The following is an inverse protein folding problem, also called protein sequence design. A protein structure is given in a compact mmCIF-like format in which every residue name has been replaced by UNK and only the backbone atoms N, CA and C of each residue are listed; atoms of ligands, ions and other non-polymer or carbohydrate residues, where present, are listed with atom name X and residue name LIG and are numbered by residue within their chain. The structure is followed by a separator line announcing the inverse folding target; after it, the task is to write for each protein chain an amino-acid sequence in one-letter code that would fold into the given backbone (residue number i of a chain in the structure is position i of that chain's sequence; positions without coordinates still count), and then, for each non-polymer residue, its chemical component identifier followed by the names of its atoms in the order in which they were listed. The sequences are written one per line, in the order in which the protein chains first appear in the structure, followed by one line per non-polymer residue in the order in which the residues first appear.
data_IF_849128766700
#
_entry.id   IF_849128766700
#
_cell.length_a   1.000
_cell.length_b   1.000
_cell.length_c   1.000
_cell.angle_alpha   90.00
_cell.angle_beta   90.00
_cell.angle_gamma   90.00
#
_symmetry.space_group_name_H-M   'P 1'
#
loop_
_entity.id
_entity.type
_entity.pdbx_description
1 polymer ?
#
# COMPACT_ATOMS: atom_id res chain seq x y z
N UNK A 1 18.12 -3.41 -10.46
CA UNK A 1 17.35 -2.17 -11.02
C UNK A 1 16.57 -1.68 -10.80
N UNK A 2 16.42 -0.67 -9.82
CA UNK A 2 15.29 -0.11 -8.46
C UNK A 2 14.06 0.60 -9.34
N UNK A 3 13.45 -0.15 -8.92
CA UNK A 3 11.73 0.53 -9.70
C UNK A 3 11.51 2.01 -9.02
N UNK A 4 12.13 3.11 -10.23
CA UNK A 4 11.56 4.32 -9.58
C UNK A 4 9.97 4.39 -9.41
N UNK A 5 9.80 4.96 -8.31
CA UNK A 5 7.96 4.74 -7.75
C UNK A 5 7.99 6.28 -8.81
N UNK A 6 7.02 6.56 -9.61
CA UNK A 6 6.73 7.51 -10.26
C UNK A 6 4.74 8.14 -9.62
N UNK A 7 5.06 9.63 -9.14
CA UNK A 7 3.95 9.43 -8.31
C UNK A 7 3.50 10.77 -8.92
N UNK A 8 2.21 10.10 -8.98
CA UNK A 8 1.68 11.20 -10.41
C UNK A 8 0.63 12.34 -9.11
N UNK A 9 0.90 13.15 -8.74
CA UNK A 9 -0.20 14.52 -8.60
C UNK A 9 -0.26 15.25 -8.93
N UNK A 10 -1.43 15.86 -9.92
CA UNK A 10 -1.59 16.96 -9.55
C UNK A 10 -1.72 18.23 -8.81
N UNK A 11 -0.31 19.03 -9.17
CA UNK A 11 -0.12 20.75 -8.74
C UNK A 11 -0.08 20.64 -7.61
N UNK A 12 0.86 20.95 -6.77
CA UNK A 12 1.85 21.63 -5.83
C UNK A 12 2.42 21.22 -4.91
N UNK A 13 3.87 21.25 -5.03
CA UNK A 13 4.58 21.41 -3.58
C UNK A 13 4.60 19.89 -3.33
N UNK A 14 5.82 19.48 -3.51
CA UNK A 14 6.56 17.98 -3.35
C UNK A 14 6.73 17.83 -2.05
N UNK A 15 5.95 17.23 -0.88
CA UNK A 15 6.40 16.86 0.31
C UNK A 15 6.88 15.21 -0.30
N UNK A 16 8.25 14.90 -0.73
CA UNK A 16 8.26 13.84 -0.83
C UNK A 16 8.10 12.75 0.06
N UNK A 17 6.98 11.54 -0.02
CA UNK A 17 7.07 10.05 0.62
C UNK A 17 8.57 9.86 1.27
N UNK A 18 8.83 9.38 2.33
CA UNK A 18 10.25 9.09 2.97
C UNK A 18 9.74 7.68 3.33
N UNK A 19 11.23 7.19 2.49
CA UNK A 19 11.67 5.45 3.29
C UNK A 19 12.39 5.47 4.37
N UNK A 20 11.47 4.45 5.22
CA UNK A 20 12.43 3.81 6.35
C UNK A 20 12.25 2.76 6.56
N UNK A 21 13.03 1.94 7.20
CA UNK A 21 13.09 0.29 7.60
C UNK A 21 13.26 0.11 9.46
N UNK A 22 12.25 -0.76 9.37
CA UNK A 22 11.99 -1.57 10.70
C UNK A 22 12.26 -3.17 10.54
N UNK A 23 13.44 -3.28 11.15
CA UNK A 23 14.35 -4.44 10.49
C UNK A 23 14.69 -4.66 9.45
N UNK A 24 14.32 -6.18 8.77
CA UNK A 24 14.42 -6.23 7.40
C UNK A 24 13.07 -5.99 6.87
N UNK A 25 11.74 -5.19 7.11
CA UNK A 25 10.83 -4.68 6.43
C UNK A 25 11.25 -3.13 6.06
N UNK A 26 10.64 -2.81 4.84
CA UNK A 26 11.17 -1.66 4.51
C UNK A 26 9.22 -0.53 3.98
N UNK A 27 9.39 0.06 4.91
CA UNK A 27 8.10 1.40 4.77
C UNK A 27 8.17 2.89 3.79
N UNK A 28 7.11 3.03 3.76
CA UNK A 28 6.58 4.48 2.94
C UNK A 28 6.02 5.22 3.49
N UNK A 29 6.51 6.29 4.16
CA UNK A 29 5.83 7.44 4.72
C UNK A 29 5.11 7.95 4.33
N UNK A 30 3.91 7.77 3.76
CA UNK A 30 2.79 8.74 2.61
C UNK A 30 2.53 10.10 2.95
N UNK A 31 1.92 10.95 2.20
CA UNK A 31 1.74 11.95 2.35
C UNK A 31 1.47 12.15 3.65
N UNK A 32 1.62 13.82 4.15
CA UNK A 32 1.14 14.21 5.54
C UNK A 32 -0.39 14.21 6.02
N UNK A 33 -0.90 14.06 6.82
CA UNK A 33 -2.26 14.84 7.32
C UNK A 33 -2.12 15.46 7.89
N UNK A 34 -2.59 16.43 8.23
CA UNK A 34 -2.15 17.17 9.56
C UNK A 34 -2.73 16.68 10.79
N UNK A 35 -1.90 16.99 11.63
CA UNK A 35 -2.32 16.14 12.88
C UNK A 35 -1.79 17.35 14.25
N UNK A 36 -2.00 18.16 14.90
CA UNK A 36 -1.63 18.09 16.27
C UNK A 36 -2.43 17.97 17.50
N UNK A 37 -1.05 17.33 18.04
CA UNK A 37 -1.37 16.87 19.58
C UNK A 37 -0.13 17.36 20.64
N UNK A 38 -0.74 17.57 21.79
CA UNK A 38 0.13 17.96 23.15
C UNK A 38 0.75 17.07 23.28
N UNK A 39 1.90 16.80 23.44
CA UNK A 39 2.98 15.83 24.43
C UNK A 39 3.63 14.98 23.40
N UNK A 40 3.18 15.14 21.81
CA UNK A 40 4.35 14.04 20.57
C UNK A 40 4.93 15.74 20.09
N UNK A 41 6.18 15.88 20.21
CA UNK A 41 7.02 16.88 19.85
C UNK A 41 8.40 16.09 18.23
N UNK A 42 8.62 15.05 19.38
CA UNK A 42 9.93 14.06 18.56
C UNK A 42 9.12 13.55 17.05
N UNK A 43 10.04 12.59 16.23
CA UNK A 43 9.75 11.33 15.39
C UNK A 43 9.16 10.37 15.90
N UNK A 44 7.93 10.14 15.56
CA UNK A 44 7.71 8.69 16.18
C UNK A 44 7.13 7.47 14.97
N UNK A 45 7.23 6.18 15.20
CA UNK A 45 5.93 5.55 15.37
C UNK A 45 5.16 5.43 16.10
N UNK A 46 3.59 5.31 15.32
CA UNK A 46 2.41 5.06 16.36
C UNK A 46 1.59 4.59 15.70
N UNK A 47 0.92 3.91 16.46
CA UNK A 47 -1.07 3.54 15.81
C UNK A 47 -1.93 4.21 16.18
N UNK A 48 -3.00 4.41 14.62
CA UNK A 48 -3.80 5.05 15.09
C UNK A 48 -5.05 4.06 15.17
N UNK A 49 -5.81 4.74 16.06
CA UNK A 49 -6.67 3.63 16.26
C UNK A 49 -8.39 4.40 16.43
N UNK A 50 -9.26 4.33 15.72
CA UNK A 50 -10.35 4.61 15.64
C UNK A 50 -11.66 4.24 16.54
N UNK A 51 -11.99 4.85 17.67
CA UNK A 51 -12.82 4.85 18.41
C UNK A 51 -14.62 5.32 18.17
N UNK A 52 -15.49 4.16 17.74
CA UNK A 52 -16.70 5.18 17.78
C UNK A 52 -17.89 4.40 18.30
N UNK A 53 -17.30 3.42 19.56
CA UNK A 53 -17.79 2.31 20.39
C UNK A 53 -18.73 3.45 21.29
N UNK A 54 -19.82 3.70 21.82
CA UNK A 54 -20.57 3.60 22.85
C UNK A 54 -20.00 3.04 24.35
N UNK A 55 -19.32 4.15 25.18
CA UNK A 55 -18.83 3.80 26.74
C UNK A 55 -17.08 4.21 26.76
N UNK A 56 -16.47 3.31 27.94
CA UNK A 56 -15.06 3.78 27.86
C UNK A 56 -14.28 2.72 26.88
N UNK A 57 -12.75 2.69 26.53
CA UNK A 57 -12.34 1.66 25.95
C UNK A 57 -11.63 0.91 27.01
N UNK A 58 -12.80 -0.21 26.76
CA UNK A 58 -12.64 -1.59 27.81
C UNK A 58 -11.67 -2.25 27.32
N UNK A 59 -10.35 -3.08 28.44
CA UNK A 59 -10.16 -3.93 28.32
C UNK A 59 -9.66 -4.82 27.50
N UNK A 60 -10.67 -5.75 27.27
CA UNK A 60 -11.30 -6.53 26.03
C UNK A 60 -11.39 -6.15 24.89
N UNK A 61 -11.77 -4.57 24.38
CA UNK A 61 -11.79 -4.36 23.27
C UNK A 61 -10.12 -4.35 22.70
N UNK A 62 -9.97 -3.12 23.67
CA UNK A 62 -8.24 -3.26 23.25
C UNK A 62 -7.53 -4.61 23.09
N UNK A 63 -7.43 -5.34 23.91
CA UNK A 63 -6.97 -6.63 23.86
C UNK A 63 -7.31 -7.40 21.88
N UNK A 64 -8.46 -7.19 21.59
CA UNK A 64 -9.22 -7.56 20.33
C UNK A 64 -8.40 -7.17 19.30
N UNK A 65 -8.58 -5.52 19.50
CA UNK A 65 -7.93 -4.44 18.75
C UNK A 65 -6.84 -4.90 18.06
N UNK A 66 -5.51 -5.19 19.11
CA UNK A 66 -4.00 -5.05 18.96
C UNK A 66 -4.50 -6.43 18.39
N UNK A 67 -4.67 -7.85 18.73
CA UNK A 67 -4.51 -9.26 17.91
C UNK A 67 -4.79 -8.79 16.83
N UNK A 68 -6.29 -8.16 16.47
CA UNK A 68 -6.39 -7.51 14.54
C UNK A 68 -4.82 -7.03 14.13
N UNK A 69 -4.87 -6.03 14.80
CA UNK A 69 -3.37 -5.15 14.46
C UNK A 69 -2.47 -6.57 13.83
N UNK A 70 -2.01 -7.51 14.75
CA UNK A 70 -0.84 -8.46 14.78
C UNK A 70 -0.98 -9.40 13.63
N UNK A 71 -2.35 -9.40 13.09
CA UNK A 71 -2.85 -10.58 12.08
C UNK A 71 -2.47 -9.87 10.71
N UNK A 72 -2.10 -8.93 10.92
CA UNK A 72 -1.59 -8.13 9.32
C UNK A 72 -0.25 -8.03 9.56
N UNK A 73 0.50 -8.46 8.51
CA UNK A 73 1.68 -8.52 8.24
C UNK A 73 2.13 -6.97 7.68
N UNK A 74 1.59 -6.15 7.34
CA UNK A 74 2.21 -4.85 7.63
C UNK A 74 2.26 -3.90 8.77
N UNK A 75 1.55 -4.77 10.20
CA UNK A 75 1.56 -4.59 11.35
C UNK A 75 2.93 -4.93 11.87
N UNK A 76 3.95 -3.79 12.61
CA UNK A 76 4.91 -4.33 13.33
C UNK A 76 4.79 -3.47 14.95
N UNK A 77 5.71 -4.51 15.99
CA UNK A 77 5.33 -3.53 17.04
C UNK A 77 5.88 -2.42 17.40
N UNK A 78 6.75 -2.38 16.70
CA UNK A 78 7.69 -0.78 16.67
C UNK A 78 6.46 0.26 16.29
N UNK A 79 5.58 0.35 15.67
CA UNK A 79 4.30 1.13 15.70
C UNK A 79 3.40 1.49 16.94
N UNK A 80 3.91 0.33 18.14
CA UNK A 80 3.10 0.64 18.80
C UNK A 80 3.84 1.26 20.45
N UNK A 81 4.71 2.49 19.66
CA UNK A 81 5.67 3.18 20.46
C UNK A 81 4.32 4.32 21.25
N UNK A 82 3.04 4.70 20.52
CA UNK A 82 2.48 5.60 20.78
C UNK A 82 0.57 5.40 20.18
N UNK A 83 0.12 5.33 21.08
CA UNK A 83 -1.40 5.32 20.78
C UNK A 83 -2.06 6.47 20.31
N UNK A 84 -2.84 6.95 18.91
CA UNK A 84 -3.61 8.19 18.73
C UNK A 84 -4.69 6.98 19.02
N UNK A 85 -5.53 7.43 20.23
CA UNK A 85 -7.13 7.32 19.53
C UNK A 85 -8.15 8.57 19.08
N UNK A 86 -8.73 7.89 17.84
CA UNK A 86 -9.46 8.81 17.26
C UNK A 86 -10.94 8.56 17.15
N UNK A 87 -11.78 9.76 17.57
CA UNK A 87 -13.49 9.79 18.47
C UNK A 87 -14.22 10.66 17.83
N UNK A 88 -15.45 10.19 18.17
CA UNK A 88 -16.61 11.53 17.82
C UNK A 88 -17.10 12.08 19.22
N UNK A 89 -16.95 11.24 20.37
CA UNK A 89 -17.28 11.38 21.84
C UNK A 89 -17.08 12.81 22.04
N UNK A 90 -17.50 13.66 23.38
CA UNK A 90 -16.82 15.00 23.79
C UNK A 90 -15.97 14.87 24.48
N UNK A 91 -15.59 13.10 25.73
CA UNK A 91 -14.11 13.06 26.17
C UNK A 91 -14.47 11.67 25.64
N UNK A 92 -12.94 10.86 25.53
CA UNK A 92 -12.97 8.99 24.92
C UNK A 92 -12.42 8.77 27.33
N UNK A 93 -13.06 8.31 27.61
CA UNK A 93 -12.59 7.44 28.68
C UNK A 93 -11.83 6.27 28.26
N UNK A 94 -10.45 6.07 29.05
CA UNK A 94 -9.61 4.66 28.82
C UNK A 94 -9.90 4.48 29.89
N UNK A 95 -10.28 3.35 30.61
CA UNK A 95 -10.40 2.18 31.40
C UNK A 95 -9.03 1.98 32.14
N UNK A 96 -8.84 2.20 33.38
CA UNK A 96 -7.34 2.28 34.08
C UNK A 96 -6.70 0.70 33.84
N UNK A 97 -7.40 -0.07 33.80
CA UNK A 97 -6.99 -1.93 33.29
C UNK A 97 -6.42 -1.82 32.02
N UNK A 98 -7.30 -0.64 30.97
CA UNK A 98 -6.74 -0.61 29.28
C UNK A 98 -5.56 0.14 29.35
N UNK A 99 -5.23 1.41 30.08
CA UNK A 99 -3.98 2.06 30.46
C UNK A 99 -2.90 1.15 31.12
N UNK A 100 -2.96 0.33 31.94
CA UNK A 100 -2.19 -0.42 32.80
C UNK A 100 -1.78 -1.14 31.68
N UNK A 101 -2.59 -2.03 31.05
CA UNK A 101 -2.03 -3.28 29.56
C UNK A 101 -1.43 -2.76 28.95
N UNK A 102 -1.29 -1.40 28.38
CA UNK A 102 -1.22 -0.79 27.61
C UNK A 102 0.52 -0.07 27.66
N UNK A 103 0.39 0.49 28.89
CA UNK A 103 1.76 0.62 29.56
C UNK A 103 2.65 -0.79 29.87
N UNK A 104 2.26 -1.80 30.40
CA UNK A 104 2.86 -3.46 30.24
C UNK A 104 3.70 -3.38 28.85
N UNK A 105 2.67 -3.17 27.67
CA UNK A 105 3.18 -4.28 26.45
C UNK A 105 3.71 -2.83 25.57
N UNK A 106 4.53 -1.79 26.37
CA UNK A 106 5.79 -1.09 25.81
C UNK A 106 5.18 0.49 25.69
N UNK A 107 3.86 0.75 25.22
CA UNK A 107 3.19 1.59 25.15
C UNK A 107 3.78 3.22 25.82
N UNK A 108 3.90 3.94 25.46
CA UNK A 108 4.87 5.14 25.83
C UNK A 108 3.99 6.61 26.27
N UNK A 109 3.41 6.37 25.31
CA UNK A 109 2.27 7.19 24.82
C UNK A 109 0.96 7.19 24.57
N UNK A 110 -0.13 7.42 25.26
CA UNK A 110 -1.72 8.11 24.16
C UNK A 110 -2.33 9.18 24.07
N UNK A 111 -2.32 8.88 23.00
CA UNK A 111 -3.16 10.22 22.59
C UNK A 111 -4.27 10.29 22.23
N UNK A 112 -5.67 11.34 22.58
CA UNK A 112 -6.95 11.25 21.88
C UNK A 112 -6.94 12.59 21.41
N UNK A 113 -7.65 12.38 19.84
CA UNK A 113 -8.05 13.02 19.40
C UNK A 113 -9.74 13.01 18.96
N UNK A 114 -10.60 14.03 19.03
CA UNK A 114 -11.76 14.13 19.10
C UNK A 114 -11.64 14.48 17.01
N UNK A 115 -12.57 13.67 16.49
CA UNK A 115 -12.83 14.18 15.08
C UNK A 115 -14.34 14.46 14.78
N UNK A 116 -14.48 15.73 14.05
CA UNK A 116 -15.96 16.14 13.56
C UNK A 116 -16.44 15.22 12.12
N UNK A 117 -17.74 15.66 12.23
CA UNK A 117 -18.42 14.40 11.37
C UNK A 117 -18.16 15.74 9.91
N UNK A 118 -17.70 16.71 9.79
CA UNK A 118 -17.02 17.30 8.45
C UNK A 118 -15.50 17.07 7.89
N UNK A 119 -14.86 16.71 8.94
CA UNK A 119 -13.40 16.28 8.68
C UNK A 119 -13.14 14.69 7.71
N UNK A 120 -12.17 14.93 7.20
CA UNK A 120 -11.66 13.55 7.04
C UNK A 120 -11.20 12.23 7.61
N UNK A 121 -11.90 11.47 8.20
CA UNK A 121 -11.85 10.64 9.14
C UNK A 121 -10.19 9.86 8.44
N UNK A 122 -9.35 9.98 10.06
CA UNK A 122 -8.00 9.52 9.90
C UNK A 122 -8.15 7.71 10.28
N UNK A 123 -8.17 6.89 9.36
CA UNK A 123 -8.28 6.05 9.36
C UNK A 123 -7.04 4.59 10.41
N UNK A 124 -7.43 3.81 11.10
CA UNK A 124 -7.06 2.86 12.05
C UNK A 124 -5.39 2.66 11.47
N UNK A 125 -4.21 2.44 11.64
CA UNK A 125 -3.41 1.82 11.11
C UNK A 125 -2.04 2.33 11.37
N UNK A 126 -0.42 1.88 11.07
CA UNK A 126 0.64 2.43 11.42
C UNK A 126 0.95 3.65 10.77
N UNK A 127 1.39 4.52 11.34
CA UNK A 127 1.80 6.32 11.14
C UNK A 127 3.18 6.26 11.56
N UNK A 128 3.49 7.19 10.66
CA UNK A 128 4.79 7.47 11.25
C UNK A 128 4.80 9.19 11.22
N UNK A 129 4.95 9.90 12.70
CA UNK A 129 4.31 10.98 13.09
C UNK A 129 6.18 11.86 13.03
N UNK A 130 5.86 13.26 12.08
CA UNK A 130 6.63 13.89 11.87
C UNK A 130 6.44 15.29 11.46
N UNK A 131 7.56 16.55 11.78
CA UNK A 131 6.97 17.75 11.55
C UNK A 131 5.01 17.63 11.92
N UNK A 132 4.97 17.45 12.79
CA UNK A 132 3.71 17.96 13.23
C UNK A 132 2.48 17.51 12.32
N UNK A 133 2.72 16.10 11.52
CA UNK A 133 1.76 15.55 10.39
C UNK A 133 2.10 14.48 10.85
N UNK A 134 0.83 13.47 10.26
CA UNK A 134 0.71 11.88 10.61
C UNK A 134 0.91 11.29 8.74
N UNK A 135 1.73 10.60 8.73
CA UNK A 135 2.47 10.27 7.52
C UNK A 135 1.76 8.19 7.73
N UNK A 136 1.02 8.48 6.72
CA UNK A 136 0.37 6.59 6.82
C UNK A 136 1.50 5.71 6.57
N UNK A 137 1.74 4.81 7.37
CA UNK A 137 3.16 3.97 6.70
C UNK A 137 2.37 3.08 5.90
N UNK A 138 3.35 2.65 4.94
CA UNK A 138 2.88 1.91 3.62
C UNK A 138 4.15 0.84 3.61
N UNK A 139 3.76 -0.66 3.87
CA UNK A 139 4.70 -1.64 3.88
C UNK A 139 5.14 -1.71 2.03
N UNK A 140 6.44 -1.51 2.09
CA UNK A 140 7.30 -1.97 0.97
C UNK A 140 7.60 -3.67 0.73
N UNK A 141 6.87 -4.21 -0.15
CA UNK A 141 7.45 -5.49 -0.77
C UNK A 141 8.31 -5.56 -1.66
N UNK A 142 9.12 -6.85 -1.19
CA UNK A 142 10.22 -6.65 -3.03
C UNK A 142 9.32 -7.69 -3.61
N UNK A 143 9.92 -7.46 -5.58
CA UNK A 143 9.70 -7.74 -6.25
C UNK A 143 10.18 -9.37 -6.70
N UNK A 144 10.17 -10.01 -5.84
CA UNK A 144 10.86 -11.30 -6.01
C UNK A 144 11.09 -12.01 -7.29
N UNK A 145 10.28 -12.01 -8.09
CA UNK A 145 9.59 -12.87 -9.68
C UNK A 145 9.52 -11.76 -10.41
N UNK A 146 10.42 -10.49 -10.12
CA UNK A 146 10.54 -9.45 -11.49
C UNK A 146 9.34 -9.54 -12.27
N UNK A 147 7.96 -9.83 -11.87
CA UNK A 147 6.72 -9.78 -12.62
C UNK A 147 5.87 -7.84 -12.66
N UNK A 148 6.59 -6.79 -12.25
CA UNK A 148 6.14 -5.70 -12.39
C UNK A 148 6.99 -4.87 -12.96
N UNK A 149 6.41 -3.65 -13.78
CA UNK A 149 6.84 -2.59 -14.29
C UNK A 149 6.75 -1.68 -13.82
N UNK A 150 5.61 -0.71 -13.82
CA UNK A 150 5.59 0.35 -12.99
C UNK A 150 4.54 0.64 -11.92
N UNK A 151 4.74 0.89 -10.55
CA UNK A 151 3.92 1.23 -9.38
C UNK A 151 3.40 2.72 -9.38
N UNK A 152 2.36 2.50 -9.01
CA UNK A 152 1.29 3.68 -8.98
C UNK A 152 0.65 4.02 -7.45
N UNK A 153 1.15 5.24 -6.74
CA UNK A 153 0.56 5.03 -5.53
C UNK A 153 -0.56 5.95 -5.93
N UNK A 154 -2.29 5.34 -5.86
CA UNK A 154 -3.07 6.01 -5.56
C UNK A 154 -3.96 6.17 -4.62
N UNK A 155 -4.66 7.15 -4.50
CA UNK A 155 -5.51 7.10 -3.16
C UNK A 155 -6.47 6.06 -3.23
N UNK A 156 -6.38 4.96 -1.70
CA UNK A 156 -6.46 3.74 -1.93
C UNK A 156 -7.91 2.93 -1.11
N UNK A 157 -8.99 3.81 -1.87
CA UNK A 157 -9.75 3.03 -1.55
C UNK A 157 -10.74 2.34 -2.78
N UNK A 158 -10.97 1.03 -2.26
CA UNK A 158 -11.52 0.20 -2.82
C UNK A 158 -10.64 -1.07 -3.91
N UNK A 159 -11.59 -1.50 -4.63
CA UNK A 159 -10.30 -3.02 -4.96
C UNK A 159 -9.18 -2.32 -5.19
N UNK A 160 -8.05 -2.97 -5.66
CA UNK A 160 -6.97 -3.00 -5.84
C UNK A 160 -6.31 -3.44 -7.19
N UNK A 161 -6.01 -3.08 -8.31
CA UNK A 161 -5.66 -4.22 -9.54
C UNK A 161 -4.29 -3.45 -10.27
N UNK A 162 -3.41 -4.67 -10.54
CA UNK A 162 -2.14 -4.78 -11.55
C UNK A 162 -2.45 -4.74 -12.83
N UNK A 163 -2.19 -4.30 -13.63
CA UNK A 163 -3.02 -4.81 -14.81
C UNK A 163 -1.85 -4.65 -16.05
N UNK A 164 -1.96 -5.45 -17.05
CA UNK A 164 -0.75 -6.28 -18.22
C UNK A 164 -0.39 -4.40 -18.37
N UNK A 165 0.92 -4.20 -18.91
CA UNK A 165 1.31 -2.93 -19.71
C UNK A 165 1.30 -3.50 -20.94
N UNK A 166 0.15 -3.59 -21.58
CA UNK A 166 -0.37 -3.27 -23.09
C UNK A 166 -1.66 -2.74 -23.08
N UNK A 167 -1.86 -2.33 -21.36
CA UNK A 167 -3.25 -1.63 -22.05
C UNK A 167 -2.89 0.01 -21.37
N UNK A 168 -3.32 0.78 -21.68
CA UNK A 168 -2.94 2.53 -21.93
C UNK A 168 -3.32 2.99 -20.48
N UNK A 169 -3.06 3.68 -20.10
CA UNK A 169 -3.09 4.59 -18.60
C UNK A 169 -2.51 6.24 -18.71
N UNK A 170 -3.51 6.93 -18.43
CA UNK A 170 -2.70 8.39 -18.55
C UNK A 170 -1.69 8.30 -17.63
N UNK A 171 -1.06 9.62 -18.78
CA UNK A 171 0.84 9.62 -18.03
C UNK A 171 1.70 8.54 -17.59
N UNK A 172 1.36 7.11 -18.19
CA UNK A 172 2.08 6.39 -17.89
C UNK A 172 2.47 6.02 -19.63
N UNK A 173 3.60 5.66 -19.47
CA UNK A 173 4.30 4.76 -20.69
C UNK A 173 4.00 3.69 -20.84
N UNK A 174 3.27 3.10 -21.53
CA UNK A 174 3.01 1.63 -21.94
C UNK A 174 3.91 0.93 -22.86
N UNK A 175 4.54 0.20 -22.59
CA UNK A 175 5.58 -0.54 -23.17
C UNK A 175 5.03 -1.91 -24.04
N UNK A 176 4.02 -2.42 -23.87
CA UNK A 176 3.82 -3.85 -24.32
C UNK A 176 5.08 -4.41 -23.89
N UNK A 177 6.35 -4.70 -23.34
CA UNK A 177 7.08 -5.29 -23.50
C UNK A 177 7.94 -5.28 -24.46
N UNK A 178 8.28 -3.95 -25.35
CA UNK A 178 8.51 -4.10 -26.80
C UNK A 178 9.42 -2.76 -26.42
N UNK A 179 11.14 -2.85 -26.70
CA UNK A 179 11.33 -1.79 -26.67
C UNK A 179 11.38 -0.38 -27.99
N UNK A 180 11.26 -0.95 -29.36
CA UNK A 180 10.87 -0.31 -30.20
C UNK A 180 9.76 0.19 -30.17
N UNK A 181 8.70 -0.37 -29.34
CA UNK A 181 7.49 0.22 -29.28
C UNK A 181 7.67 2.02 -28.05
N UNK A 182 8.41 1.21 -26.83
CA UNK A 182 8.21 1.97 -26.02
C UNK A 182 8.86 3.82 -25.97
N UNK A 183 10.09 3.34 -26.63
CA UNK A 183 11.38 4.25 -26.87
C UNK A 183 10.25 5.58 -27.38
N UNK A 184 9.44 5.24 -29.08
CA UNK A 184 9.04 6.88 -29.75
C UNK A 184 7.65 6.96 -28.89
N UNK A 185 7.19 6.15 -28.02
CA UNK A 185 6.24 6.84 -27.21
C UNK A 185 6.34 7.42 -26.43
N UNK A 186 5.53 8.73 -25.99
CA UNK A 186 5.47 9.94 -24.80
C UNK A 186 4.54 9.04 -24.29
N UNK A 187 4.12 9.38 -22.65
CA UNK A 187 3.26 8.53 -21.80
C UNK A 187 1.53 9.09 -22.22
N UNK A 188 1.00 7.93 -22.00
CA UNK A 188 -0.79 8.26 -22.90
C UNK A 188 -1.57 9.34 -22.29
N UNK A 189 -2.11 10.08 -23.52
CA UNK A 189 -2.93 10.90 -23.11
C UNK A 189 -4.45 10.89 -22.12
N UNK A 190 -4.74 9.06 -22.55
CA UNK A 190 -5.57 8.98 -22.01
C UNK A 190 -5.62 7.53 -21.69
N UNK A 191 -6.57 7.17 -20.62
CA UNK A 191 -6.74 5.55 -20.30
C UNK A 191 -8.07 4.91 -21.08
N UNK A 192 -7.67 3.54 -21.31
CA UNK A 192 -8.34 2.50 -22.28
C UNK A 192 -9.56 2.74 -21.11
N UNK A 193 -10.19 2.23 -22.42
CA UNK A 193 -11.58 1.95 -21.83
C UNK A 193 -12.03 1.30 -20.60
N UNK A 194 -11.37 0.03 -20.70
CA UNK A 194 -11.76 -0.97 -19.92
C UNK A 194 -10.89 -1.11 -18.58
N UNK A 195 -10.38 0.10 -18.60
CA UNK A 195 -9.39 0.38 -17.60
C UNK A 195 -10.18 1.82 -16.70
N UNK A 196 -10.68 2.40 -17.56
CA UNK A 196 -11.98 3.56 -17.00
C UNK A 196 -12.72 2.63 -16.09
N UNK A 197 -13.77 1.56 -17.05
CA UNK A 197 -14.76 0.72 -16.54
C UNK A 197 -14.35 0.34 -15.01
N UNK A 198 -12.76 -0.14 -14.34
CA UNK A 198 -12.47 -0.25 -13.04
C UNK A 198 -12.35 1.07 -12.47
N UNK A 199 -11.83 2.24 -12.73
CA UNK A 199 -12.10 3.25 -12.08
C UNK A 199 -13.20 3.40 -11.50
N UNK A 200 -14.08 3.11 -12.30
CA UNK A 200 -15.86 3.93 -12.64
C UNK A 200 -16.32 3.10 -11.27
N UNK A 201 -16.09 1.73 -11.21
CA UNK A 201 -16.42 0.56 -10.36
C UNK A 201 -16.00 0.87 -8.95
N UNK A 202 -14.84 1.94 -9.00
CA UNK A 202 -14.47 2.22 -7.46
C UNK A 202 -13.09 0.98 -6.98
N UNK A 203 -12.78 0.69 -8.43
CA UNK A 203 -11.08 -0.10 -8.25
C UNK A 203 -10.20 1.00 -8.39
N UNK A 204 -8.70 0.56 -7.93
CA UNK A 204 -7.42 1.23 -8.85
C UNK A 204 -6.28 0.84 -9.18
N UNK A 205 -5.69 0.85 -9.91
CA UNK A 205 -4.68 0.42 -10.39
C UNK A 205 -3.37 0.74 -9.91
N UNK A 206 -2.56 -0.19 -9.28
CA UNK A 206 -1.68 0.03 -8.68
C UNK A 206 -0.60 -0.23 -9.36
N UNK A 207 -0.43 -1.09 -10.19
CA UNK A 207 0.64 -1.31 -11.38
C UNK A 207 0.51 -2.19 -12.57
N UNK A 208 1.66 -1.89 -13.48
CA UNK A 208 1.81 -2.66 -14.16
C UNK A 208 2.54 -3.52 -14.69
N UNK A 209 1.63 -4.65 -14.96
CA UNK A 209 2.64 -6.12 -15.06
C UNK A 209 3.22 -6.30 -16.23
N UNK A 210 4.51 -7.26 -16.28
CA UNK A 210 5.29 -8.04 -17.54
C UNK A 210 4.19 -9.07 -18.53
N UNK A 211 4.85 -8.82 -19.55
CA UNK A 211 3.71 -9.41 -20.93
C UNK A 211 5.54 -9.86 -21.56
N UNK A 212 4.37 -11.02 -22.34
CA UNK A 212 5.42 -11.60 -23.97
C UNK A 212 5.47 -10.25 -24.93
N UNK A 213 6.30 -9.54 -25.44
CA UNK A 213 6.21 -8.42 -26.39
C UNK A 213 4.90 -9.28 -26.80
N UNK A 214 4.25 -7.58 -27.24
CA UNK A 214 2.97 -7.25 -27.82
C UNK A 214 1.92 -8.87 -27.35
N UNK A 215 1.79 -9.08 -26.44
CA UNK A 215 1.32 -10.45 -26.38
C UNK A 215 1.67 -11.44 -26.95
N UNK A 216 2.52 -11.38 -27.81
CA UNK A 216 3.15 -12.78 -28.74
C UNK A 216 3.20 -14.25 -28.10
N UNK A 217 3.39 -15.43 -28.64
CA UNK A 217 4.16 -16.48 -28.17
C UNK A 217 5.27 -16.54 -28.29
N UNK A 218 5.64 -15.65 -26.77
CA UNK A 218 7.09 -16.23 -26.71
C UNK A 218 7.43 -17.16 -25.33
N UNK A 219 8.33 -17.67 -25.58
CA UNK A 219 8.57 -18.37 -24.13
C UNK A 219 9.75 -17.53 -23.67
N UNK A 220 9.84 -17.84 -22.05
CA UNK A 220 10.47 -17.33 -21.55
C UNK A 220 12.17 -16.96 -21.74
N UNK A 221 12.97 -17.72 -22.75
CA UNK A 221 14.05 -17.47 -23.28
C UNK A 221 13.95 -16.32 -24.40
N UNK A 222 12.68 -16.56 -25.10
CA UNK A 222 12.49 -15.61 -26.36
C UNK A 222 12.24 -14.30 -26.10
N UNK A 223 11.92 -13.82 -24.64
CA UNK A 223 11.48 -12.53 -23.80
C UNK A 223 13.19 -11.72 -23.93
N UNK A 224 13.62 -10.75 -24.89
CA UNK A 224 14.99 -10.23 -25.10
C UNK A 224 14.69 -9.06 -24.12
N UNK A 225 13.63 -8.17 -24.14
CA UNK A 225 13.67 -6.76 -23.75
C UNK A 225 13.50 -6.30 -22.25
N UNK A 226 12.38 -7.37 -21.80
CA UNK A 226 12.37 -7.42 -20.55
C UNK A 226 12.13 -8.99 -20.18
N UNK A 227 12.96 -9.60 -19.98
CA UNK A 227 12.94 -11.07 -19.33
C UNK A 227 11.70 -11.51 -18.06
N UNK A 228 11.23 -12.96 -18.56
CA UNK A 228 10.11 -12.83 -18.37
C UNK A 228 10.13 -13.18 -16.73
N UNK A 229 9.59 -12.97 -16.24
CA UNK A 229 9.06 -13.32 -14.50
C UNK A 229 9.32 -14.68 -14.55
N UNK A 230 9.80 -15.11 -12.97
CA UNK A 230 10.29 -15.99 -12.49
C UNK A 230 8.78 -16.93 -11.64
N UNK A 231 8.72 -18.20 -12.21
CA UNK A 231 6.99 -18.91 -11.89
C UNK A 231 7.98 -19.51 -10.21
N UNK A 232 6.96 -18.65 -9.45
CA UNK A 232 7.06 -19.31 -8.07
C UNK A 232 6.55 -21.22 -7.59
N UNK A 233 6.05 -22.13 -8.50
CA UNK A 233 5.87 -23.31 -8.61
C UNK A 233 7.57 -24.06 -8.28
N UNK A 234 7.02 -24.77 -8.05
CA UNK A 234 8.05 -25.91 -7.81
C UNK A 234 9.86 -25.12 -6.99
N UNK A 235 10.75 -25.44 -8.08
CA UNK A 235 12.44 -25.01 -7.71
C UNK A 235 12.65 -23.70 -8.25
N UNK A 236 11.31 -23.26 -8.89
CA UNK A 236 11.38 -21.59 -9.95
C UNK A 236 11.66 -21.67 -11.39
N UNK A 237 11.98 -23.03 -12.11
CA UNK A 237 12.08 -23.29 -13.17
C UNK A 237 11.24 -23.96 -14.22
N UNK A 238 9.80 -23.78 -13.64
CA UNK A 238 8.99 -23.98 -14.75
C UNK A 238 8.53 -22.81 -15.09
N UNK A 239 8.01 -23.06 -16.55
CA UNK A 239 8.08 -21.74 -17.57
C UNK A 239 6.51 -21.28 -17.30
N UNK A 240 6.49 -19.93 -17.12
CA UNK A 240 5.40 -18.58 -16.27
C UNK A 240 4.59 -19.15 -17.43
N UNK A 241 4.63 -19.77 -18.73
CA UNK A 241 3.81 -19.61 -20.03
C UNK A 241 3.26 -18.30 -20.95
N UNK A 242 3.42 -18.02 -22.07
CA UNK A 242 2.85 -16.81 -22.48
C UNK A 242 1.31 -16.70 -23.10
N UNK A 243 0.67 -15.92 -23.03
CA UNK A 243 1.39 -14.13 -23.23
C UNK A 243 1.22 -13.55 -21.71
N UNK A 244 0.78 -13.53 -20.95
CA UNK A 244 0.28 -13.07 -19.00
C UNK A 244 1.48 -13.77 -18.34
N UNK A 245 2.64 -13.64 -18.82
CA UNK A 245 3.64 -14.65 -17.87
C UNK A 245 3.73 -14.27 -16.22
N UNK A 246 2.78 -12.75 -15.99
CA UNK A 246 2.89 -12.78 -14.58
C UNK A 246 1.80 -13.52 -14.06
N UNK A 247 0.68 -13.71 -14.65
CA UNK A 247 -0.25 -14.70 -14.10
C UNK A 247 0.13 -15.43 -12.95
N UNK A 248 1.39 -16.77 -13.83
CA UNK A 248 1.93 -17.84 -12.92
C UNK A 248 3.16 -17.50 -12.23
N UNK A 249 3.52 -16.23 -12.43
CA UNK A 249 4.69 -15.79 -11.61
C UNK A 249 4.76 -14.75 -9.71
N UNK A 250 3.66 -14.48 -10.02
CA UNK A 250 3.34 -14.03 -9.15
C UNK A 250 3.34 -14.22 -7.29
N UNK A 251 3.88 -14.06 -6.69
CA UNK A 251 4.03 -14.14 -4.93
C UNK A 251 2.83 -14.41 -4.39
N UNK A 252 2.50 -15.42 -3.23
CA UNK A 252 1.34 -15.76 -2.52
C UNK A 252 1.02 -14.82 -1.69
N UNK A 253 2.17 -14.10 -1.23
CA UNK A 253 2.29 -13.17 -0.41
C UNK A 253 1.74 -11.90 -0.38
N UNK A 254 1.12 -11.71 -2.11
CA UNK A 254 0.09 -10.60 -2.22
C UNK A 254 -1.31 -10.88 -2.56
N UNK A 255 -1.57 -12.17 -2.28
CA UNK A 255 -2.96 -12.45 -2.48
C UNK A 255 -4.40 -11.80 -2.04
N UNK A 256 -3.80 -10.34 -1.24
CA UNK A 256 -5.33 -9.16 -0.92
C UNK A 256 -5.06 -8.86 -2.75
N UNK A 257 -4.47 -8.05 -3.23
CA UNK A 257 -4.24 -7.37 -4.55
C UNK A 257 -4.99 -8.46 -6.12
N UNK A 258 -5.42 -10.04 -5.64
CA UNK A 258 -5.41 -10.70 -6.86
C UNK A 258 -7.47 -11.35 -7.48
N UNK A 259 -7.72 -10.76 -6.64
CA UNK A 259 -9.46 -11.18 -7.02
C UNK A 259 -9.93 -10.71 -8.64
N UNK A 260 -9.95 -11.45 -9.39
CA UNK A 260 -10.34 -11.27 -10.91
C UNK A 260 -11.14 -10.53 -11.52
N UNK A 261 -9.76 -10.66 -12.33
CA UNK A 261 -10.22 -10.35 -14.17
C UNK A 261 -8.66 -10.79 -14.66
N UNK A 262 -8.07 -10.70 -15.87
CA UNK A 262 -7.33 -10.92 -16.53
C UNK A 262 -6.15 -10.60 -15.93
N UNK A 263 -5.62 -9.83 -14.28
CA UNK A 263 -4.89 -8.90 -14.11
C UNK A 263 -4.36 -9.63 -12.48
N UNK A 264 -3.53 -8.82 -12.24
CA UNK A 264 -2.73 -9.01 -11.00
C UNK A 264 -1.13 -9.66 -10.52
N UNK A 265 -0.22 -8.82 -10.78
CA UNK A 265 0.32 -8.57 -9.28
C UNK A 265 1.41 -7.24 -9.15
N UNK A 266 1.77 -6.60 -7.62
CA UNK A 266 2.69 -5.69 -8.07
C UNK A 266 3.46 -5.34 -6.90
N UNK A 267 4.96 -4.35 -6.71
CA UNK A 267 4.82 -3.74 -5.38
C UNK A 267 3.55 -2.66 -4.64
N UNK A 268 2.99 -3.48 -4.34
CA UNK A 268 2.08 -2.42 -3.78
C UNK A 268 2.32 -1.80 -2.31
N UNK A 269 2.38 -0.94 -2.11
CA UNK A 269 2.30 -0.39 -0.63
C UNK A 269 0.58 -0.39 0.51
N UNK A 270 0.95 -1.70 0.86
CA UNK A 270 -0.60 -1.63 1.80
C UNK A 270 -1.07 -0.76 2.80
N UNK A 271 -2.31 -0.64 2.99
CA UNK A 271 -2.78 -0.03 4.22
C UNK A 271 -3.66 -0.90 5.08
N UNK A 272 -3.21 -0.78 6.49
CA UNK A 272 -3.40 -1.56 7.58
C UNK A 272 -4.78 -1.97 7.40
N UNK A 273 -5.72 -0.72 7.28
CA UNK A 273 -7.10 -1.19 7.46
C UNK A 273 -7.99 0.23 6.62
N UNK A 274 -8.93 -0.69 5.64
CA UNK A 274 -9.65 0.33 4.70
C UNK A 274 -9.98 -0.90 3.50
#
# INVERSE_FOLDING_TARGET
MVSKVMIKCGCKAQMLCQEFSLGEDHFLAMWPQHFAVSGLSAPSLLTVITYNNPGPVSFKWITQTIHDFFENDVFRSEFFRAVLFTHSATQLDVTSKTELYLRLIGYRFIATQRTEKSEAQIASGPYFYADKNLHPAWKLYEDTHGAFLHTLIVNVNGWRVAVKDSFEIENIRTSACNQAFYEPYPPRTKTAACIQDIYDAGAVVVDTTKLASFAATEEPMKCINWQAPWNPRADGYQSPTGCSQWKWSAPRSLEWVLRNATFSWALVPRRPFG
#
